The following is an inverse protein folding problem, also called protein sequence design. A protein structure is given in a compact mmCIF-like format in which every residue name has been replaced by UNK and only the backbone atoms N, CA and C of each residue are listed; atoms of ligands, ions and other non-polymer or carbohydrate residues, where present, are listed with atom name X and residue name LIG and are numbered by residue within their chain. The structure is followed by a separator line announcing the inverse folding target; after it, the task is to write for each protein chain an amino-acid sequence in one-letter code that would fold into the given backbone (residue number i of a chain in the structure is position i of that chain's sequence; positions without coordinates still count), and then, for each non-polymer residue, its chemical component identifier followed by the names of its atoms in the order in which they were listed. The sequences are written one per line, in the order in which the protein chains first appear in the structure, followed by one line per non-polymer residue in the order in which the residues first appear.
data_IF_787556572107
#
_entry.id   IF_787556572107
#
_cell.length_a   1.000
_cell.length_b   1.000
_cell.length_c   1.000
_cell.angle_alpha   90.00
_cell.angle_beta   90.00
_cell.angle_gamma   90.00
#
_symmetry.space_group_name_H-M   'P 1'
#
loop_
_entity.id
_entity.type
_entity.pdbx_description
1 polymer ?
#
# COMPACT_ATOMS: atom_id res chain seq x y z
N UNK A 1 11.36 -9.54 -22.96
CA UNK A 1 11.87 -8.24 -22.04
C UNK A 1 11.72 -7.31 -21.06
N UNK A 2 10.75 -6.17 -22.02
CA UNK A 2 9.70 -5.06 -20.86
C UNK A 2 9.53 -5.78 -19.55
N UNK A 3 8.89 -7.05 -19.82
CA UNK A 3 8.47 -7.51 -17.95
C UNK A 3 8.96 -7.57 -17.33
N UNK A 4 10.51 -7.94 -17.70
CA UNK A 4 11.46 -9.33 -16.96
C UNK A 4 11.93 -7.59 -16.08
N UNK A 5 12.15 -6.65 -17.32
CA UNK A 5 13.01 -5.10 -16.32
C UNK A 5 12.13 -4.41 -15.17
N UNK A 6 10.50 -4.42 -15.65
CA UNK A 6 9.23 -3.88 -15.13
C UNK A 6 9.38 -4.89 -13.42
N UNK A 7 9.90 -6.28 -13.40
CA UNK A 7 10.35 -6.51 -12.43
C UNK A 7 10.88 -6.45 -11.38
N UNK A 8 12.12 -6.29 -12.13
CA UNK A 8 13.58 -6.10 -11.29
C UNK A 8 13.33 -4.17 -10.56
N UNK A 9 12.71 -3.53 -11.53
CA UNK A 9 12.04 -1.96 -10.93
C UNK A 9 11.24 -2.32 -9.41
N UNK A 10 10.94 -3.23 -9.40
CA UNK A 10 9.50 -3.21 -8.66
C UNK A 10 9.93 -3.63 -7.67
N UNK A 11 11.31 -4.75 -7.47
CA UNK A 11 12.05 -5.45 -6.39
C UNK A 11 12.62 -4.12 -6.18
N UNK A 12 13.40 -3.16 -6.59
CA UNK A 12 14.37 -2.26 -6.35
C UNK A 12 13.16 -0.98 -5.32
N UNK A 13 12.08 -0.78 -6.19
CA UNK A 13 11.60 -0.02 -5.22
C UNK A 13 11.10 -0.51 -3.60
N UNK A 14 10.81 -1.40 -3.98
CA UNK A 14 10.53 -2.48 -2.58
C UNK A 14 11.48 -2.31 -1.56
N UNK A 15 12.98 -2.98 -1.73
CA UNK A 15 14.04 -2.52 -1.29
C UNK A 15 14.55 -1.08 -1.03
N UNK A 16 13.99 -0.51 -1.41
CA UNK A 16 14.34 1.50 -1.23
C UNK A 16 12.69 1.52 -0.38
N UNK A 17 12.01 1.23 -0.57
CA UNK A 17 10.56 1.39 0.67
C UNK A 17 11.29 0.94 2.03
N UNK A 18 11.46 -0.31 1.83
CA UNK A 18 12.11 -1.17 3.01
C UNK A 18 13.06 -0.36 3.63
N UNK A 19 14.53 -0.03 2.90
CA UNK A 19 15.14 0.77 3.48
C UNK A 19 14.75 1.93 4.02
N UNK A 20 14.00 3.43 3.41
CA UNK A 20 13.13 4.48 4.23
C UNK A 20 12.23 3.93 5.34
N UNK A 21 11.58 2.84 5.47
CA UNK A 21 10.99 2.37 6.25
C UNK A 21 11.19 1.92 7.79
N UNK A 22 12.76 0.95 7.78
CA UNK A 22 13.09 0.88 9.09
C UNK A 22 14.25 1.64 9.36
N UNK A 23 14.99 2.58 8.75
CA UNK A 23 15.79 3.57 8.66
C UNK A 23 15.28 4.81 8.84
N UNK A 24 14.98 5.55 7.51
CA UNK A 24 14.34 6.93 8.08
C UNK A 24 13.03 7.42 8.51
N UNK A 25 12.09 6.31 8.78
CA UNK A 25 10.88 7.03 9.90
C UNK A 25 11.08 6.06 10.66
N UNK A 26 11.65 5.14 11.19
CA UNK A 26 12.28 5.25 12.95
C UNK A 26 12.89 6.28 13.85
N UNK A 27 13.29 7.09 12.54
CA UNK A 27 13.88 8.40 13.07
C UNK A 27 13.11 9.36 13.09
N UNK A 28 11.87 9.62 12.21
CA UNK A 28 10.73 10.42 12.14
C UNK A 28 9.54 10.06 12.33
N UNK A 29 9.57 9.85 13.27
CA UNK A 29 8.66 9.41 13.97
C UNK A 29 7.43 10.40 15.15
N UNK A 30 6.26 10.33 15.03
CA UNK A 30 5.55 11.37 15.79
C UNK A 30 5.16 10.54 16.74
N UNK A 31 5.61 10.42 18.15
CA UNK A 31 5.26 10.23 19.01
C UNK A 31 5.32 8.44 19.32
N UNK A 32 6.18 7.71 18.28
CA UNK A 32 6.14 6.26 18.10
C UNK A 32 5.08 6.22 16.72
N UNK A 33 4.52 6.66 16.31
CA UNK A 33 3.57 6.52 14.49
C UNK A 33 4.52 6.95 13.85
N UNK A 34 4.73 5.99 12.72
CA UNK A 34 5.25 5.95 11.63
C UNK A 34 4.26 6.12 10.17
N UNK A 35 4.85 6.54 9.21
CA UNK A 35 3.75 5.72 7.94
C UNK A 35 4.24 5.01 7.44
N UNK A 36 2.91 4.19 6.66
CA UNK A 36 3.13 2.49 6.47
C UNK A 36 3.53 2.61 4.79
N UNK A 37 4.32 3.02 4.89
CA UNK A 37 5.09 2.38 3.21
C UNK A 37 4.01 1.46 2.69
N UNK A 38 4.01 0.25 3.38
CA UNK A 38 3.64 -1.25 2.72
C UNK A 38 2.90 -1.16 1.89
N UNK A 39 1.45 -0.50 2.94
CA UNK A 39 0.60 -0.17 2.87
C UNK A 39 0.60 -0.01 1.31
N UNK A 40 1.10 1.77 1.59
CA UNK A 40 0.79 2.70 0.04
C UNK A 40 1.54 1.74 -1.21
N UNK A 41 2.75 1.30 -0.72
CA UNK A 41 3.59 0.23 -2.00
C UNK A 41 2.51 -0.73 -2.73
N UNK A 42 1.89 -1.54 -1.65
CA UNK A 42 1.21 -2.17 -2.22
C UNK A 42 -0.49 -1.99 -2.90
N UNK A 43 -0.84 -0.61 -2.45
CA UNK A 43 -2.33 -0.09 -3.23
C UNK A 43 -1.54 -0.03 -4.61
N UNK A 44 -0.31 0.73 -4.62
CA UNK A 44 -0.14 1.32 -6.28
C UNK A 44 0.10 0.37 -6.96
N UNK A 45 0.52 -1.11 -6.65
CA UNK A 45 0.80 -2.07 -7.29
C UNK A 45 -0.50 -2.54 -7.96
N UNK A 46 -1.64 -2.29 -6.50
CA UNK A 46 -2.75 -3.14 -7.34
C UNK A 46 -3.50 -2.21 -8.38
N UNK A 47 -3.59 -0.69 -7.88
CA UNK A 47 -3.60 0.52 -8.94
C UNK A 47 -3.38 0.61 -10.30
N UNK A 48 -1.89 0.12 -10.53
CA UNK A 48 -1.31 0.46 -11.67
C UNK A 48 -0.59 -0.56 -12.59
N UNK A 49 -0.55 -1.72 -11.85
CA UNK A 49 -0.33 -3.07 -12.14
C UNK A 49 -1.72 -4.18 -12.57
N UNK A 50 -2.47 -4.23 -10.98
CA UNK A 50 -2.98 -4.93 -11.49
C UNK A 50 -3.42 -6.30 -10.01
N UNK A 51 -4.48 -6.75 -10.06
CA UNK A 51 -4.99 -7.56 -8.77
C UNK A 51 -4.10 -8.32 -8.56
N UNK A 52 -3.77 -9.62 -9.76
CA UNK A 52 -2.86 -10.49 -9.38
C UNK A 52 -1.53 -10.76 -9.05
N UNK A 53 -0.93 -9.43 -9.91
CA UNK A 53 0.25 -8.67 -8.89
C UNK A 53 0.44 -8.10 -7.70
N UNK A 54 -0.30 -7.49 -7.41
CA UNK A 54 -1.17 -6.26 -5.87
C UNK A 54 -1.23 -7.67 -5.36
N UNK A 55 -1.69 -8.48 -5.09
CA UNK A 55 -1.81 -9.74 -4.10
C UNK A 55 -0.67 -10.43 -4.12
N UNK A 56 0.05 -10.75 -4.97
CA UNK A 56 1.42 -11.79 -4.84
C UNK A 56 2.49 -11.12 -4.17
N UNK A 57 2.16 -9.51 -4.43
CA UNK A 57 3.61 -8.52 -4.00
C UNK A 57 3.23 -8.19 -2.80
N UNK A 58 1.72 -7.99 -2.02
CA UNK A 58 1.25 -7.66 -0.87
C UNK A 58 1.36 -9.07 0.22
N UNK A 59 1.18 -10.04 -0.53
CA UNK A 59 1.60 -11.75 0.23
C UNK A 59 3.23 -11.68 0.32
N UNK A 60 3.82 -11.53 -0.13
CA UNK A 60 5.46 -11.49 -0.57
C UNK A 60 5.68 -10.71 0.80
N UNK A 61 5.56 -9.19 0.25
CA UNK A 61 6.01 -8.08 1.55
C UNK A 61 5.70 -8.47 2.40
N UNK A 62 4.56 -8.83 2.67
CA UNK A 62 3.72 -8.28 4.38
C UNK A 62 4.46 -9.92 5.16
N UNK A 63 4.72 -11.16 4.42
CA UNK A 63 5.46 -12.47 4.66
C UNK A 63 6.81 -12.04 5.61
N UNK A 64 7.53 -10.90 4.51
CA UNK A 64 9.16 -10.54 4.30
C UNK A 64 9.06 -9.70 5.81
N UNK A 65 8.09 -9.10 5.87
CA UNK A 65 7.94 -7.82 7.24
C UNK A 65 7.50 -8.79 8.60
N UNK A 66 6.68 -9.82 8.22
CA UNK A 66 6.11 -10.82 9.40
C UNK A 66 7.33 -11.53 10.31
N UNK A 67 8.30 -12.16 8.98
CA UNK A 67 9.52 -12.79 9.59
C UNK A 67 10.69 -11.60 10.21
N UNK A 68 10.91 -10.78 9.20
CA UNK A 68 11.38 -9.61 10.23
C UNK A 68 11.18 -8.75 11.46
N UNK A 69 10.20 -8.67 11.63
CA UNK A 69 9.84 -8.37 13.07
C UNK A 69 9.17 -8.76 14.01
N UNK A 70 9.07 -10.49 13.80
CA UNK A 70 9.11 -11.68 14.62
C UNK A 70 7.43 -11.71 15.09
N UNK A 71 6.79 -11.58 14.32
CA UNK A 71 5.16 -11.50 14.51
C UNK A 71 4.79 -12.93 13.84
N UNK A 72 3.03 -13.15 14.04
CA UNK A 72 3.01 -14.58 13.21
C UNK A 72 2.59 -14.02 11.77
N UNK A 73 3.93 -15.33 11.14
CA UNK A 73 3.99 -15.52 9.54
C UNK A 73 2.62 -15.45 8.70
N UNK A 74 2.29 -14.40 8.11
CA UNK A 74 1.51 -14.50 6.91
C UNK A 74 0.26 -13.55 7.50
N UNK A 75 -0.37 -12.91 8.82
CA UNK A 75 -1.24 -12.26 8.92
C UNK A 75 -1.12 -10.80 7.92
N UNK A 76 0.04 -9.96 8.24
CA UNK A 76 0.58 -8.91 7.71
C UNK A 76 0.51 -9.14 5.92
N UNK A 77 0.87 -10.60 5.67
CA UNK A 77 1.36 -10.90 4.25
C UNK A 77 -0.86 -11.02 3.75
N UNK A 78 -1.60 -10.99 4.01
CA UNK A 78 -3.00 -11.56 4.29
C UNK A 78 -3.52 -10.07 3.88
N UNK A 79 -3.32 -9.16 4.96
CA UNK A 79 -3.83 -8.07 4.54
C UNK A 79 -3.59 -7.01 3.86
N UNK A 80 -2.16 -7.23 3.63
CA UNK A 80 -1.86 -6.00 2.51
C UNK A 80 -1.45 -6.98 0.71
N UNK A 81 -2.13 -8.14 1.07
CA UNK A 81 -2.58 -9.14 -0.08
C UNK A 81 -3.95 -8.14 -0.66
N UNK A 82 -4.93 -8.34 0.31
CA UNK A 82 -6.47 -7.57 0.78
C UNK A 82 -6.24 -6.38 0.03
N UNK A 83 -5.43 -5.44 0.47
CA UNK A 83 -4.84 -3.78 -0.11
C UNK A 83 -4.84 -3.96 -1.46
N UNK A 84 -3.46 -4.87 -2.02
CA UNK A 84 -3.35 -4.64 -3.28
C UNK A 84 -4.57 -5.28 -4.39
N UNK A 85 -5.20 -6.42 -3.68
CA UNK A 85 -6.52 -6.47 -3.91
C UNK A 85 -7.96 -5.24 -4.25
N UNK A 86 -8.04 -4.58 -3.35
CA UNK A 86 -8.81 -3.49 -3.26
C UNK A 86 -7.67 -2.18 -4.08
N UNK A 87 -6.79 -2.49 -4.24
CA UNK A 87 -6.37 -1.16 -5.42
C UNK A 87 -6.57 -1.16 -7.04
N UNK A 88 -6.69 -2.58 -7.73
CA UNK A 88 -7.37 -2.63 -8.87
C UNK A 88 -8.93 -2.59 -8.40
N UNK A 89 -9.67 -2.83 -7.58
CA UNK A 89 -11.39 -2.40 -7.38
C UNK A 89 -11.29 -1.04 -7.47
N UNK A 90 -10.38 0.19 -6.75
CA UNK A 90 -10.38 1.58 -6.44
C UNK A 90 -10.03 1.82 -8.02
N UNK A 91 -9.16 1.91 -9.02
CA UNK A 91 -8.90 1.99 -9.61
C UNK A 91 -10.14 1.59 -11.33
N UNK A 92 -10.51 0.84 -10.74
CA UNK A 92 -12.22 0.18 -11.98
C UNK A 92 -13.14 1.84 -11.40
N UNK A 93 -13.56 1.92 -10.16
CA UNK A 93 -14.23 2.84 -10.08
C UNK A 93 -14.09 4.21 -10.07
N UNK A 94 -12.64 4.65 -9.84
CA UNK A 94 -12.33 5.97 -9.45
C UNK A 94 -11.47 6.10 -10.37
N UNK A 95 -11.02 7.81 -10.60
CA UNK A 95 -9.76 8.30 -11.21
C UNK A 95 -8.66 8.37 -10.69
N UNK A 96 -7.91 7.65 -10.79
CA UNK A 96 -6.50 7.52 -10.35
C UNK A 96 -5.62 8.87 -10.55
N UNK A 97 -6.03 9.54 -11.67
CA UNK A 97 -5.12 10.63 -12.69
C UNK A 97 -5.66 11.85 -11.88
N UNK A 98 -6.80 11.91 -10.92
CA UNK A 98 -7.02 12.92 -10.02
C UNK A 98 -6.13 13.13 -8.43
N UNK A 99 -5.36 13.65 -8.13
CA UNK A 99 -5.08 13.91 -7.23
C UNK A 99 -5.59 13.88 -5.84
N UNK A 100 -7.15 14.43 -5.74
CA UNK A 100 -7.64 14.32 -4.81
C UNK A 100 -8.18 12.94 -4.40
N UNK A 101 -8.58 12.26 -5.60
CA UNK A 101 -9.47 10.96 -5.82
C UNK A 101 -7.89 9.71 -5.09
N UNK A 102 -6.96 10.29 -5.65
CA UNK A 102 -5.77 9.57 -5.36
C UNK A 102 -5.49 9.59 -3.50
N UNK A 103 -5.43 10.53 -3.20
CA UNK A 103 -5.60 10.85 -1.90
C UNK A 103 -6.47 10.10 -0.79
N UNK A 104 -7.35 10.42 -1.32
CA UNK A 104 -9.19 9.39 -0.62
C UNK A 104 -9.04 8.16 -0.85
N UNK A 105 -8.17 7.40 -1.82
CA UNK A 105 -7.68 5.89 -2.07
C UNK A 105 -7.24 5.77 -0.86
N UNK A 106 -5.93 6.64 -0.97
CA UNK A 106 -5.03 6.13 0.28
C UNK A 106 -5.69 6.02 1.72
N UNK A 107 -6.03 7.22 1.73
CA UNK A 107 -6.61 7.44 3.19
C UNK A 107 -7.58 6.77 3.51
N UNK A 108 -8.83 5.81 3.13
CA UNK A 108 -9.54 4.88 2.98
C UNK A 108 -8.99 3.65 2.77
N UNK A 109 -7.81 3.23 2.21
CA UNK A 109 -7.01 1.82 2.26
C UNK A 109 -5.71 2.18 3.36
N UNK A 110 -5.83 2.53 4.23
CA UNK A 110 -4.79 2.67 5.22
C UNK A 110 -5.90 2.81 6.62
N UNK A 111 -6.71 3.19 6.54
CA UNK A 111 -7.69 3.05 7.66
C UNK A 111 -8.44 1.79 7.78
N UNK A 112 -8.74 0.98 6.70
CA UNK A 112 -9.28 -0.35 6.62
C UNK A 112 -7.76 -1.21 6.72
N UNK A 113 -6.91 -0.87 6.67
CA UNK A 113 -5.73 -2.00 6.65
C UNK A 113 -5.16 -1.84 8.41
N UNK A 114 -5.45 -0.76 9.11
CA UNK A 114 -5.09 0.00 10.16
C UNK A 114 -6.58 -0.50 11.69
N UNK A 115 -8.00 -0.89 10.52
CA UNK A 115 -8.80 -1.76 11.37
C UNK A 115 -8.38 -3.29 11.51
N UNK A 116 -8.01 -3.83 10.45
CA UNK A 116 -7.76 -5.02 10.78
C UNK A 116 -6.69 -5.23 11.63
N UNK A 117 -5.15 -4.45 11.86
CA UNK A 117 -4.57 -4.66 12.52
C UNK A 117 -5.08 -4.41 14.04
N UNK A 118 -5.88 -3.86 14.48
CA UNK A 118 -6.62 -3.47 15.61
C UNK A 118 -7.75 -4.45 15.67
N UNK A 119 -7.99 -5.05 15.21
CA UNK A 119 -8.53 -6.46 14.85
C UNK A 119 -8.03 -7.73 15.60
N UNK A 120 -6.95 -7.90 15.16
CA UNK A 120 -5.68 -8.91 15.13
C UNK A 120 -5.38 -8.73 16.50
N UNK A 121 -5.05 -7.49 17.10
CA UNK A 121 -4.69 -7.25 18.51
C UNK A 121 -5.70 -7.18 19.26
N UNK A 122 -6.40 -6.77 19.45
CA UNK A 122 -7.69 -7.79 19.97
C UNK A 122 -8.10 -8.82 20.23
N UNK A 123 -7.93 -9.44 19.46
CA UNK A 123 -8.18 -11.10 19.35
C UNK A 123 -6.78 -11.74 20.01
N UNK A 124 -5.53 -11.00 19.75
CA UNK A 124 -4.50 -11.81 20.50
C UNK A 124 -4.48 -11.13 21.79
N UNK A 125 -4.68 -10.46 22.14
CA UNK A 125 -4.43 -9.51 23.74
C UNK A 125 -5.53 -9.51 24.82
N UNK A 126 -6.36 -9.72 24.13
CA UNK A 126 -7.79 -9.44 24.40
C UNK A 126 -8.29 -7.31 24.69
N UNK A 127 -8.92 -6.91 25.32
CA UNK A 127 -9.20 -5.60 25.55
C UNK A 127 -8.59 -4.70 25.96
N UNK A 128 -7.34 -5.23 26.48
CA UNK A 128 -7.04 -4.43 27.54
C UNK A 128 -5.99 -3.55 26.60
N UNK A 129 -6.29 -3.11 25.63
CA UNK A 129 -5.67 -1.44 25.28
C UNK A 129 -7.17 -0.30 25.10
N UNK A 130 -6.25 0.72 25.18
CA UNK A 130 -7.18 2.17 25.08
C UNK A 130 -7.55 2.53 23.60
N UNK A 131 -8.80 2.30 23.41
CA UNK A 131 -9.35 2.00 22.11
C UNK A 131 -9.64 3.45 21.51
N UNK A 132 -9.36 4.69 22.74
CA UNK A 132 -9.33 5.66 21.55
C UNK A 132 -7.52 6.84 21.50
N UNK A 133 -6.78 6.03 22.22
CA UNK A 133 -5.05 6.48 22.00
C UNK A 133 -4.92 5.86 20.50
N UNK A 134 -5.81 4.18 20.05
CA UNK A 134 -5.57 3.43 18.84
C UNK A 134 -6.31 4.09 17.72
N UNK A 135 -7.20 5.14 18.40
CA UNK A 135 -8.14 5.80 16.67
C UNK A 135 -7.35 7.10 16.01
N UNK A 136 -6.57 7.38 17.55
CA UNK A 136 -5.64 8.51 17.07
C UNK A 136 -4.41 8.38 16.58
N UNK A 137 -3.58 6.97 17.07
CA UNK A 137 -2.63 6.70 16.18
C UNK A 137 -3.11 6.26 14.41
N UNK A 138 -4.38 6.04 14.15
CA UNK A 138 -5.02 5.70 12.74
C UNK A 138 -4.87 6.87 12.36
N UNK A 139 -5.28 7.88 12.60
CA UNK A 139 -5.60 9.15 11.78
C UNK A 139 -4.35 9.86 12.21
N UNK A 140 -3.12 9.78 12.85
CA UNK A 140 -2.13 10.06 12.55
C UNK A 140 -1.27 9.22 11.16
N UNK A 141 -1.38 8.44 11.24
CA UNK A 141 -0.63 7.29 10.35
C UNK A 141 -1.25 7.40 9.06
N UNK A 142 -2.73 7.75 8.54
CA UNK A 142 -3.81 8.27 7.60
C UNK A 142 -3.01 9.58 6.85
N UNK A 143 -3.12 10.43 8.00
CA UNK A 143 -2.33 11.76 7.56
C UNK A 143 -0.71 11.37 7.21
N UNK A 144 0.13 10.97 7.50
CA UNK A 144 1.27 10.51 7.07
C UNK A 144 1.59 10.14 5.97
N UNK A 145 0.44 8.89 5.56
CA UNK A 145 0.23 8.43 4.65
C UNK A 145 0.23 9.09 3.70
N UNK A 146 -0.94 9.98 3.68
CA UNK A 146 -1.71 10.56 2.54
C UNK A 146 -0.56 12.48 2.20
N UNK A 147 0.18 12.77 3.58
CA UNK A 147 1.16 13.94 3.28
C UNK A 147 2.45 13.08 2.02
N UNK A 148 2.68 12.22 2.30
CA UNK A 148 3.50 11.37 1.41
C UNK A 148 3.63 11.21 0.26
N UNK A 149 2.09 10.84 0.03
CA UNK A 149 1.61 10.15 -1.17
C UNK A 149 1.75 11.76 -1.85
N UNK A 150 0.75 12.97 -1.22
CA UNK A 150 0.94 13.74 -1.83
C UNK A 150 2.40 14.90 -2.23
N UNK A 151 3.48 14.24 -1.74
CA UNK A 151 4.84 14.74 -2.21
C UNK A 151 5.56 13.81 -2.86
N UNK A 152 4.73 12.80 -3.00
CA UNK A 152 5.75 12.20 -3.90
C UNK A 152 5.19 11.42 -5.45
N UNK A 153 3.57 12.06 -5.25
CA UNK A 153 2.54 12.15 -6.28
C UNK A 153 3.46 12.07 -8.10
N UNK A 154 3.84 13.56 -8.51
CA UNK A 154 4.42 13.33 -9.41
C UNK A 154 5.41 12.06 -10.06
N UNK A 155 6.36 11.67 -8.49
CA UNK A 155 7.21 10.61 -8.90
C UNK A 155 6.45 9.26 -9.37
N UNK A 156 5.13 9.29 -8.41
CA UNK A 156 3.68 7.71 -7.80
C UNK A 156 3.44 7.46 -9.59
N UNK A 157 3.27 8.93 -10.16
CA UNK A 157 1.89 8.97 -11.46
C UNK A 157 3.21 8.43 -12.43
N UNK A 158 4.48 9.02 -12.92
CA UNK A 158 5.30 8.65 -13.76
C UNK A 158 5.31 7.37 -13.67
N UNK A 159 5.84 6.29 -12.56
CA UNK A 159 6.70 5.21 -12.50
C UNK A 159 5.09 4.63 -12.67
N UNK A 160 4.04 4.71 -12.09
CA UNK A 160 2.49 4.14 -12.14
C UNK A 160 2.11 3.97 -13.65
N UNK A 161 2.35 5.62 -14.43
CA UNK A 161 2.06 4.82 -16.29
C UNK A 161 3.05 3.83 -17.00
N UNK A 162 4.23 3.93 -16.20
CA UNK A 162 4.67 3.07 -17.02
C UNK A 162 5.03 1.96 -16.66
N UNK A 163 4.27 1.26 -15.39
CA UNK A 163 3.51 0.00 -15.19
C UNK A 163 2.61 -0.36 -15.96
N UNK A 164 1.73 0.70 -16.04
CA UNK A 164 0.64 0.49 -16.44
C UNK A 164 0.42 0.43 -17.98
N UNK A 165 1.37 0.70 -18.71
CA UNK A 165 1.70 0.59 -19.98
C UNK A 165 2.31 -1.04 -20.42
N UNK A 166 3.28 -1.36 -19.41
CA UNK A 166 3.88 -2.69 -19.35
C UNK A 166 2.77 -3.92 -19.12
N UNK A 167 1.82 -3.64 -18.23
CA UNK A 167 1.26 -4.83 -17.63
C UNK A 167 -0.47 -4.69 -17.85
N UNK A 168 -1.00 -3.67 -17.95
CA UNK A 168 -2.28 -3.48 -18.35
C UNK A 168 -2.15 -3.26 -20.15
N UNK A 169 -3.08 -4.17 -20.96
CA UNK A 169 -3.25 -3.77 -22.31
C UNK A 169 -4.04 -3.11 -22.25
N UNK A 170 -3.77 -1.73 -23.43
CA UNK A 170 -4.68 -0.68 -23.52
C UNK A 170 -6.06 -1.59 -24.00
N UNK A 171 -6.89 -1.62 -23.43
CA UNK A 171 -8.64 -1.93 -24.06
C UNK A 171 -8.95 -0.55 -25.08
N UNK A 172 -8.13 -0.79 -26.23
CA UNK A 172 -9.16 -0.03 -27.33
C UNK A 172 -10.53 -0.03 -27.75
N UNK A 173 -11.30 0.64 -27.46
CA UNK A 173 -12.80 0.98 -27.51
C UNK A 173 -12.73 0.62 -28.74
N UNK A 174 -13.04 -0.41 -29.57
CA UNK A 174 -13.83 -0.18 -30.68
C UNK A 174 -15.16 -0.29 -30.35
N UNK A 175 -15.93 1.53 -30.71
CA UNK A 175 -16.66 1.86 -30.98
C UNK A 175 -16.80 1.34 -32.30
N UNK A 176 -17.72 0.26 -32.62
CA UNK A 176 -18.35 -0.13 -33.53
C UNK A 176 -19.36 0.72 -33.99
N UNK A 177 -19.65 1.66 -34.99
CA UNK A 177 -20.83 2.33 -35.19
C UNK A 177 -21.67 1.53 -35.79
#
# INVERSE_FOLDING_TARGET
MKKFKSFLILLLLFLIIYFFQFNFFTWFNIRGIMPNLFVVFTLFVGIFIGQRIGIAVGLFVGIVIDVIIGKQVGFTGIALGIVGYVGELLDKNFDKNNLLTLLAMVAIVTFGYELVNMFYIIVRNGLNFNIFIFLIMIIVEVLFNVLLVMIFYPLIKKIGHYFEEVFKVKRVLTRYY
#
